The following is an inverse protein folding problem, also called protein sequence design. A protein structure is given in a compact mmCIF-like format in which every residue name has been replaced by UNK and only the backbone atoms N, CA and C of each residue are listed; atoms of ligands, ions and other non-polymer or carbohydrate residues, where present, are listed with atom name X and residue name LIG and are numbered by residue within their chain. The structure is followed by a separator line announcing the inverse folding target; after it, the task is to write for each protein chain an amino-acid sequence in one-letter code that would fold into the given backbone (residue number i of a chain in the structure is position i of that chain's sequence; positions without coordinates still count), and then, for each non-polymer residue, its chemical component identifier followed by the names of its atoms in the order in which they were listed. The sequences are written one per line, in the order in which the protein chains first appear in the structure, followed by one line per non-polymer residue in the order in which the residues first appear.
data_IF_785193563861
#
_entry.id   IF_785193563861
#
_cell.length_a   1.000
_cell.length_b   1.000
_cell.length_c   1.000
_cell.angle_alpha   90.00
_cell.angle_beta   90.00
_cell.angle_gamma   90.00
#
_symmetry.space_group_name_H-M   'P 1'
#
loop_
_entity.id
_entity.type
_entity.pdbx_description
1 polymer ?
#
# COMPACT_ATOMS: atom_id res chain seq x y z
N UNK A 1 20.45 -14.65 0.66
CA UNK A 1 19.27 -13.93 -0.09
C UNK A 1 18.75 -13.10 0.50
N UNK A 2 18.85 -11.56 -0.15
CA UNK A 2 18.44 -10.20 0.54
C UNK A 2 17.05 -10.02 0.56
N UNK A 3 16.27 -10.20 1.96
CA UNK A 3 15.03 -10.39 2.12
C UNK A 3 14.19 -9.20 1.59
N UNK A 4 13.00 -9.71 0.62
CA UNK A 4 12.12 -8.01 -0.01
C UNK A 4 11.46 -8.13 1.45
N UNK A 5 11.02 -6.14 1.51
CA UNK A 5 10.25 -5.95 2.57
C UNK A 5 8.79 -5.54 1.96
N UNK A 6 7.94 -6.41 2.81
CA UNK A 6 6.61 -6.03 2.38
C UNK A 6 5.79 -4.91 2.83
N UNK A 7 5.39 -4.07 1.99
CA UNK A 7 4.88 -2.62 2.66
C UNK A 7 3.39 -2.55 2.10
N UNK A 8 2.57 -1.86 3.51
CA UNK A 8 1.37 -1.72 3.62
C UNK A 8 0.99 -0.27 3.49
N UNK A 9 0.12 0.62 2.58
CA UNK A 9 -0.32 1.79 2.99
C UNK A 9 -1.51 2.12 3.42
N UNK A 10 -1.93 3.03 4.42
CA UNK A 10 -3.23 3.43 4.83
C UNK A 10 -2.87 5.17 4.18
N UNK A 11 -3.70 5.57 3.74
CA UNK A 11 -4.22 6.94 3.21
C UNK A 11 -2.90 6.75 1.66
N UNK A 12 -3.59 7.36 0.45
CA UNK A 12 -3.09 7.09 -0.56
C UNK A 12 -3.08 8.31 -1.66
N UNK A 13 -3.14 9.88 -0.66
CA UNK A 13 -2.55 10.53 -0.71
C UNK A 13 -1.70 11.46 -1.86
N UNK A 14 -1.16 13.23 -0.91
CA UNK A 14 -0.17 12.85 -1.92
C UNK A 14 1.25 12.72 -1.17
N UNK A 15 1.10 11.76 0.22
CA UNK A 15 2.09 11.68 0.74
C UNK A 15 2.11 9.78 0.74
N UNK A 16 1.34 8.87 0.77
CA UNK A 16 1.01 7.67 0.82
C UNK A 16 1.23 7.33 -0.76
N UNK A 17 0.23 7.75 -1.70
CA UNK A 17 0.36 7.65 -3.03
C UNK A 17 1.09 8.08 -3.50
N UNK A 18 1.61 9.60 -4.07
CA UNK A 18 2.68 9.91 -4.82
C UNK A 18 3.92 9.89 -4.78
N UNK A 19 3.91 10.34 -2.95
CA UNK A 19 5.77 10.82 -2.87
C UNK A 19 6.13 9.29 -2.28
N UNK A 20 5.56 8.67 -1.26
CA UNK A 20 6.63 7.15 -0.74
C UNK A 20 5.88 6.71 -1.39
N UNK A 21 4.80 5.79 -1.37
CA UNK A 21 4.24 4.73 -2.71
C UNK A 21 5.34 4.41 -4.09
N UNK A 22 5.26 5.52 -4.97
CA UNK A 22 6.18 5.43 -5.88
C UNK A 22 7.56 5.37 -5.90
N UNK A 23 7.84 6.08 -4.73
CA UNK A 23 9.03 5.91 -4.25
C UNK A 23 9.66 4.40 -4.14
N UNK A 24 8.77 3.57 -3.07
CA UNK A 24 9.38 2.71 -2.98
C UNK A 24 8.92 1.49 -3.97
N UNK A 25 8.09 1.85 -4.88
CA UNK A 25 7.53 0.85 -6.15
C UNK A 25 8.66 1.17 -7.15
N UNK A 26 9.62 2.15 -6.99
CA UNK A 26 10.09 1.93 -7.96
C UNK A 26 12.16 0.85 -7.60
N UNK A 27 11.68 1.15 -6.19
CA UNK A 27 12.71 0.20 -5.52
C UNK A 27 12.48 -1.48 -5.62
N UNK A 28 12.40 -2.13 -6.67
CA UNK A 28 11.48 -3.24 -6.72
C UNK A 28 12.43 -4.55 -6.26
N UNK A 29 13.58 -4.15 -6.06
CA UNK A 29 14.61 -5.05 -5.74
C UNK A 29 14.71 -5.23 -4.23
N UNK A 30 14.30 -3.77 -3.55
CA UNK A 30 14.13 -4.14 -2.44
C UNK A 30 12.50 -4.11 -1.42
N UNK A 31 11.56 -3.93 -2.15
CA UNK A 31 10.08 -3.47 -1.74
C UNK A 31 9.03 -3.51 -2.59
N UNK A 32 8.22 -4.63 -2.07
CA UNK A 32 6.78 -4.92 -2.43
C UNK A 32 5.72 -4.09 -1.93
N UNK A 33 4.96 -3.76 -2.56
CA UNK A 33 3.71 -3.33 -1.92
C UNK A 33 2.63 -4.16 -1.71
N UNK A 34 1.91 -4.48 -0.67
CA UNK A 34 1.10 -5.82 -0.70
C UNK A 34 -0.34 -5.48 -0.59
N UNK A 35 -0.57 -4.68 0.08
CA UNK A 35 -1.67 -4.10 0.24
C UNK A 35 -1.58 -2.83 0.82
N UNK A 36 -2.84 -2.32 0.38
CA UNK A 36 -3.00 -0.56 0.50
C UNK A 36 -4.97 -0.33 1.40
N UNK A 37 -4.81 0.95 1.73
CA UNK A 37 -6.21 1.44 2.49
C UNK A 37 -6.51 2.65 2.02
N UNK A 38 -7.57 3.00 1.57
CA UNK A 38 -7.85 4.53 1.48
C UNK A 38 -9.55 4.61 1.37
N UNK A 39 -10.22 5.31 1.63
CA UNK A 39 -11.79 5.17 1.80
C UNK A 39 -12.04 6.14 0.61
N UNK A 40 -11.14 6.60 -0.61
CA UNK A 40 -11.54 6.96 -1.72
C UNK A 40 -11.13 6.20 -2.56
N UNK A 41 -12.09 5.32 -3.31
CA UNK A 41 -12.16 4.31 -3.99
C UNK A 41 -11.75 4.71 -5.36
N UNK A 42 -11.64 6.09 -5.73
CA UNK A 42 -11.13 6.11 -6.86
C UNK A 42 -9.31 6.06 -6.97
N UNK A 43 -8.29 6.42 -5.63
CA UNK A 43 -7.47 6.61 -5.61
C UNK A 43 -7.60 5.25 -5.09
N UNK A 44 -8.35 4.13 -4.33
CA UNK A 44 -7.73 2.88 -3.89
C UNK A 44 -7.87 1.71 -5.40
N UNK A 45 -8.48 2.69 -6.49
CA UNK A 45 -8.25 1.34 -8.23
C UNK A 45 -6.90 2.36 -8.36
N UNK A 46 -6.81 3.35 -8.46
CA UNK A 46 -5.93 4.15 -9.47
C UNK A 46 -4.72 3.58 -8.82
N UNK A 47 -3.78 3.58 -7.49
CA UNK A 47 -2.70 2.60 -6.50
C UNK A 47 -2.76 1.62 -6.84
N UNK A 48 -3.90 0.90 -6.57
CA UNK A 48 -3.42 -0.24 -6.22
C UNK A 48 -3.54 -1.14 -8.15
N UNK A 49 -4.01 -0.82 -8.71
CA UNK A 49 -3.25 -0.68 -10.41
C UNK A 49 -2.36 -0.51 -10.61
N UNK A 50 -1.25 0.81 -10.01
CA UNK A 50 -0.20 1.39 -10.08
C UNK A 50 1.12 0.53 -9.87
N UNK A 51 0.57 -0.40 -8.32
CA UNK A 51 1.80 -0.91 -7.41
C UNK A 51 1.22 -2.47 -7.54
N UNK A 52 0.76 -3.15 -8.16
CA UNK A 52 0.41 -4.50 -8.41
C UNK A 52 -0.17 -4.37 -7.35
N UNK A 53 -0.74 -3.89 -6.89
CA UNK A 53 -1.93 -5.23 -5.41
C UNK A 53 -2.93 -5.37 -5.89
N UNK A 54 -3.41 -6.96 -5.87
CA UNK A 54 -4.70 -7.54 -5.95
C UNK A 54 -6.08 -7.33 -4.95
N UNK A 55 -6.75 -7.14 -5.48
CA UNK A 55 -8.19 -6.52 -5.21
C UNK A 55 -8.50 -7.21 -3.94
N UNK A 56 -8.34 -8.21 -3.25
CA UNK A 56 -8.01 -8.92 -2.07
C UNK A 56 -7.53 -7.82 -0.83
N UNK A 57 -6.48 -7.39 -1.34
CA UNK A 57 -5.77 -6.50 -0.53
C UNK A 57 -5.35 -4.96 -0.66
N UNK A 58 -6.76 -4.49 -1.32
CA UNK A 58 -7.38 -3.52 -1.22
C UNK A 58 -8.48 -3.17 -0.62
N UNK A 59 -8.12 -2.37 0.86
CA UNK A 59 -9.15 -1.97 1.74
C UNK A 59 -9.54 -0.16 1.12
N UNK A 60 -11.11 -0.41 1.82
CA UNK A 60 -12.18 0.92 1.97
C UNK A 60 -12.68 1.27 3.39
N UNK A 61 -11.65 0.57 4.39
CA UNK A 61 -11.82 0.73 5.57
C UNK A 61 -11.02 -0.31 6.57
N UNK A 62 -10.73 1.33 7.32
CA UNK A 62 -9.40 0.63 8.35
C UNK A 62 -9.56 -0.31 9.43
N UNK A 63 -10.54 -0.53 9.76
CA UNK A 63 -11.22 -1.50 11.23
C UNK A 63 -10.79 -2.71 10.27
N UNK A 64 -11.11 -2.85 9.06
CA UNK A 64 -11.14 -4.28 8.52
C UNK A 64 -9.53 -4.90 8.13
N UNK A 65 -8.96 -3.34 7.45
CA UNK A 65 -7.39 -3.55 7.35
C UNK A 65 -6.53 -4.06 8.50
N UNK A 66 -7.13 -3.49 9.74
CA UNK A 66 -6.26 -3.83 11.35
C UNK A 66 -6.71 -4.93 12.00
N UNK A 67 -7.53 -6.05 11.25
CA UNK A 67 -8.11 -7.35 11.53
C UNK A 67 -6.90 -7.82 11.93
N UNK A 68 -5.54 -8.40 10.98
CA UNK A 68 -4.43 -8.88 10.36
C UNK A 68 -3.71 -8.12 10.28
N UNK A 69 -2.24 -9.25 10.15
CA UNK A 69 -1.03 -7.97 9.87
C UNK A 69 -0.81 -8.64 8.93
N UNK A 70 -0.33 -7.37 7.52
CA UNK A 70 -0.46 -7.42 6.73
C UNK A 70 0.85 -7.76 5.41
N UNK A 71 1.84 -7.31 6.45
CA UNK A 71 3.44 -6.49 5.71
C UNK A 71 4.46 -6.65 6.98
N UNK A 72 5.38 -6.16 6.68
CA UNK A 72 6.60 -5.81 7.38
C UNK A 72 7.00 -4.66 7.75
N UNK A 73 6.20 -3.62 7.23
CA UNK A 73 6.32 -2.15 7.26
C UNK A 73 5.53 -1.52 7.01
N UNK A 74 4.26 -0.99 7.93
CA UNK A 74 3.11 0.19 7.53
C UNK A 74 3.42 1.62 7.39
N UNK A 75 3.43 1.97 6.13
CA UNK A 75 2.53 3.63 6.00
C UNK A 75 1.50 4.20 6.15
N UNK A 76 1.33 5.16 7.58
CA UNK A 76 -0.37 5.73 8.07
C UNK A 76 0.28 6.86 7.38
N UNK A 77 -0.51 7.46 6.27
CA UNK A 77 -0.33 8.61 5.86
C UNK A 77 -1.97 9.79 5.42
N UNK A 78 -2.72 9.63 6.48
CA UNK A 78 -4.09 10.11 6.39
C UNK A 78 -3.89 11.07 6.45
#
# INVERSE_FOLDING_TARGET
MKKMVTVSIIGLGGRGGEAYGRYIANLKEKFKITHICDINHTRLHKYGNLFDVCSENRFDDEDKFFEEKHSDVLFITT
#
